data_IF_973448963034
#
_entry.id   IF_973448963034
#
_cell.length_a   1.000
_cell.length_b   1.000
_cell.length_c   1.000
_cell.angle_alpha   90.00
_cell.angle_beta   90.00
_cell.angle_gamma   90.00
#
_symmetry.space_group_name_H-M   'P 1'
#
loop_
_entity.id
_entity.type
_entity.pdbx_description
1 polymer ?
#
# COMPACT_ATOMS: atom_id res chain seq x y z
N UNK A 1 29.72 -27.68 14.58
CA UNK A 1 28.75 -27.32 14.22
C UNK A 1 28.68 -26.22 15.43
N UNK A 2 28.30 -25.44 16.00
CA UNK A 2 27.94 -25.07 16.73
C UNK A 2 26.29 -23.58 16.00
N UNK A 3 25.45 -24.04 16.73
CA UNK A 3 24.44 -23.15 15.74
C UNK A 3 24.18 -22.13 16.92
N UNK A 4 24.84 -20.94 16.56
CA UNK A 4 24.31 -19.81 17.36
C UNK A 4 23.37 -18.89 17.07
N UNK A 5 22.13 -18.84 17.63
CA UNK A 5 20.95 -18.04 18.08
C UNK A 5 20.93 -16.62 17.73
N UNK A 6 22.04 -16.56 17.75
CA UNK A 6 21.76 -15.00 18.44
C UNK A 6 22.74 -14.07 17.43
N UNK A 7 23.04 -14.95 15.99
CA UNK A 7 23.53 -14.20 15.25
C UNK A 7 22.39 -13.98 14.00
N UNK A 8 21.24 -13.95 14.87
CA UNK A 8 20.20 -13.74 13.94
C UNK A 8 18.99 -12.53 13.87
N UNK A 9 19.84 -11.68 14.67
CA UNK A 9 19.14 -10.43 15.27
C UNK A 9 19.11 -9.15 13.62
N UNK A 10 19.92 -9.28 12.79
CA UNK A 10 20.04 -7.98 11.84
C UNK A 10 20.00 -7.78 10.56
N UNK A 11 19.07 -8.73 9.68
CA UNK A 11 19.27 -8.75 8.36
C UNK A 11 17.73 -8.88 7.69
N UNK A 12 16.72 -9.19 8.31
CA UNK A 12 15.63 -9.90 7.70
C UNK A 12 14.54 -8.50 7.50
N UNK A 13 14.39 -7.66 8.19
CA UNK A 13 13.81 -6.48 8.12
C UNK A 13 13.46 -5.64 6.70
N UNK A 14 13.96 -5.56 5.86
CA UNK A 14 14.43 -4.93 4.32
C UNK A 14 13.42 -5.95 3.76
N UNK A 15 13.76 -6.80 3.25
CA UNK A 15 13.05 -7.75 2.31
C UNK A 15 11.38 -7.91 2.41
N UNK A 16 11.00 -8.12 3.72
CA UNK A 16 9.70 -7.91 4.39
C UNK A 16 8.79 -6.69 3.74
N UNK A 17 9.19 -5.69 4.00
CA UNK A 17 9.25 -4.31 3.90
C UNK A 17 9.08 -3.29 2.48
N UNK A 18 9.96 -4.48 1.49
CA UNK A 18 9.54 -4.09 -0.35
C UNK A 18 8.51 -4.92 -0.14
N UNK A 19 8.37 -6.15 0.48
CA UNK A 19 7.57 -6.92 -0.38
C UNK A 19 5.85 -6.07 0.20
N UNK A 20 5.84 -5.51 1.41
CA UNK A 20 4.45 -5.03 1.27
C UNK A 20 4.59 -3.75 0.63
N UNK A 21 5.30 -3.03 0.16
CA UNK A 21 4.94 -1.67 -0.53
C UNK A 21 4.57 -2.26 -2.13
N UNK A 22 5.49 -3.61 -2.52
CA UNK A 22 4.48 -3.66 -3.95
C UNK A 22 3.38 -4.31 -3.80
N UNK A 23 3.13 -5.10 -2.65
CA UNK A 23 1.47 -5.56 -2.34
C UNK A 23 0.60 -4.05 -2.51
N UNK A 24 1.33 -2.91 -1.58
CA UNK A 24 0.31 -2.31 -1.92
C UNK A 24 0.10 -1.39 -2.85
N UNK A 25 0.96 -1.13 -3.63
CA UNK A 25 1.72 -0.54 -4.95
C UNK A 25 0.20 -1.01 -6.26
N UNK A 26 0.83 -2.40 -6.06
CA UNK A 26 -0.36 -3.37 -6.59
C UNK A 26 -2.11 -3.44 -6.39
N UNK A 27 -2.28 -3.40 -5.22
CA UNK A 27 -3.49 -2.82 -4.87
C UNK A 27 -4.05 -1.41 -5.39
N UNK A 28 -3.06 -0.25 -5.27
CA UNK A 28 -3.43 1.42 -6.08
C UNK A 28 -3.54 1.00 -7.88
N UNK A 29 -2.69 0.34 -8.05
CA UNK A 29 -2.95 0.01 -9.35
C UNK A 29 -4.45 -0.24 -10.09
N UNK A 30 -4.76 -1.76 -9.27
CA UNK A 30 -6.18 -2.34 -9.71
C UNK A 30 -6.56 -1.55 -9.22
N UNK A 31 -6.89 -0.33 -8.17
CA UNK A 31 -7.92 0.86 -8.11
C UNK A 31 -8.56 1.61 -9.10
N UNK A 32 -7.03 2.31 -10.01
CA UNK A 32 -7.10 3.31 -10.81
C UNK A 32 -6.55 3.37 -11.77
N UNK A 33 -6.27 1.49 -12.12
CA UNK A 33 -5.88 1.38 -13.40
C UNK A 33 -4.87 1.77 -13.42
N UNK A 34 -3.68 2.29 -12.95
CA UNK A 34 -2.47 2.42 -12.77
C UNK A 34 -1.94 3.03 -14.53
N UNK A 35 -0.50 3.01 -14.08
CA UNK A 35 0.32 3.75 -15.46
C UNK A 35 0.23 3.19 -16.57
N UNK A 36 -0.10 1.74 -17.22
CA UNK A 36 -0.82 1.19 -18.05
C UNK A 36 -2.24 1.32 -18.39
N UNK A 37 -2.94 1.72 -17.49
CA UNK A 37 -4.60 1.70 -17.91
C UNK A 37 -5.10 0.05 -17.73
N UNK A 38 -4.22 -0.42 -17.28
CA UNK A 38 -5.39 -2.12 -16.48
C UNK A 38 -6.87 -1.51 -16.12
N UNK A 39 -6.95 -3.12 -16.40
CA UNK A 39 -8.76 -2.84 -15.36
C UNK A 39 -8.55 -2.72 -14.12
N UNK A 40 -9.59 -2.24 -14.03
CA UNK A 40 -9.94 -1.51 -12.23
C UNK A 40 -10.52 -2.88 -11.91
N UNK A 41 -10.21 -3.12 -10.62
CA UNK A 41 -11.08 -4.07 -9.77
C UNK A 41 -11.99 -3.33 -8.40
N UNK A 42 -13.17 -3.68 -8.13
CA UNK A 42 -14.01 -2.79 -6.97
C UNK A 42 -13.30 -2.58 -6.25
N UNK A 43 -12.83 -4.12 -5.47
CA UNK A 43 -11.67 -3.60 -4.26
C UNK A 43 -10.64 -2.91 -4.23
N UNK A 44 -9.95 -3.04 -5.18
CA UNK A 44 -8.84 -1.57 -5.80
C UNK A 44 -9.90 -0.48 -5.94
N UNK A 45 -10.43 0.06 -6.25
CA UNK A 45 -11.58 1.16 -6.27
C UNK A 45 -11.88 1.62 -4.73
N UNK A 46 -12.29 0.84 -4.09
CA UNK A 46 -12.45 0.93 -2.64
C UNK A 46 -11.28 1.59 -1.99
N UNK A 47 -10.13 0.68 -1.98
CA UNK A 47 -8.84 1.31 -1.76
C UNK A 47 -8.07 2.50 -1.67
N UNK A 48 -8.05 2.74 -3.09
CA UNK A 48 -7.88 3.93 -3.75
C UNK A 48 -8.83 4.39 -3.33
N UNK A 49 -10.38 4.78 -3.22
CA UNK A 49 -10.84 5.91 -2.24
C UNK A 49 -10.70 6.36 -0.91
N UNK A 50 -10.18 4.95 -0.37
CA UNK A 50 -10.07 5.29 1.33
C UNK A 50 -9.14 5.89 1.53
N UNK A 51 -8.06 5.56 0.41
CA UNK A 51 -6.15 6.62 0.53
C UNK A 51 -7.07 7.77 0.36
N UNK A 52 -7.57 8.64 -0.93
CA UNK A 52 -8.03 9.28 -1.10
C UNK A 52 -9.06 10.23 0.03
N UNK A 53 -9.82 9.81 0.59
CA UNK A 53 -10.79 10.01 1.65
C UNK A 53 -9.94 10.07 3.32
N UNK A 54 -8.44 9.40 2.90
CA UNK A 54 -7.81 9.82 4.47
C UNK A 54 -6.35 10.96 3.86
N UNK A 55 -6.07 11.08 2.69
CA UNK A 55 -5.29 11.75 2.33
C UNK A 55 -5.78 13.68 2.97
N UNK A 56 -4.15 14.05 3.44
CA UNK A 56 -4.29 15.52 3.64
C UNK A 56 -4.43 16.14 2.11
N UNK A 57 -4.00 15.92 0.96
CA UNK A 57 -3.31 16.88 0.31
C UNK A 57 -5.17 17.26 -0.07
N UNK A 58 -5.90 15.97 -0.10
CA UNK A 58 -6.95 16.14 -0.99
C UNK A 58 -7.95 17.38 -0.52
N UNK A 59 -8.08 17.48 0.51
CA UNK A 59 -8.55 18.91 1.55
C UNK A 59 -8.13 20.10 1.04
N UNK A 60 -7.24 20.64 0.25
CA UNK A 60 -6.53 21.05 -0.07
C UNK A 60 -6.74 21.30 -1.70
N UNK A 61 -7.60 20.03 -2.64
CA UNK A 61 -7.47 20.02 -3.98
C UNK A 61 -6.34 19.32 -5.02
N UNK A 62 -5.61 18.64 -3.76
CA UNK A 62 -4.68 18.21 -5.13
C UNK A 62 -5.22 17.00 -4.76
N UNK A 63 -5.11 16.25 -5.97
CA UNK A 63 -5.11 14.58 -6.22
C UNK A 63 -4.29 14.48 -6.92
N UNK A 64 -4.15 12.87 -6.19
CA UNK A 64 -2.13 12.45 -6.78
C UNK A 64 -2.35 12.26 -8.19
N UNK A 65 -1.52 11.60 -9.17
CA UNK A 65 -1.34 11.53 -10.30
C UNK A 65 -1.19 10.13 -10.13
N UNK A 66 -2.05 8.80 -10.40
CA UNK A 66 -2.08 7.75 -10.40
C UNK A 66 -1.58 7.05 -11.63
N UNK A 67 -1.16 7.73 -12.36
CA UNK A 67 -0.60 7.65 -13.83
C UNK A 67 1.09 7.70 -13.98
N UNK A 68 1.82 8.09 -12.67
CA UNK A 68 3.09 8.08 -12.35
C UNK A 68 3.37 7.18 -11.31
N UNK A 69 4.26 6.66 -11.98
CA UNK A 69 4.66 5.26 -11.01
C UNK A 69 5.66 5.94 -9.72
N UNK A 70 5.97 7.07 -9.84
CA UNK A 70 6.48 7.44 -8.82
C UNK A 70 5.78 7.68 -7.62
N UNK A 71 4.62 8.98 -8.27
CA UNK A 71 3.86 9.09 -7.51
C UNK A 71 2.90 7.86 -6.28
N UNK A 72 2.47 7.10 -7.41
CA UNK A 72 1.98 5.80 -6.27
C UNK A 72 3.07 5.07 -5.83
N UNK A 73 4.60 5.21 -5.73
CA UNK A 73 5.37 4.51 -4.67
C UNK A 73 4.89 5.74 -3.44
N UNK A 74 5.37 6.73 -3.99
CA UNK A 74 4.81 7.64 -2.79
C UNK A 74 3.57 7.62 -1.69
N UNK A 75 2.52 7.85 -2.59
CA UNK A 75 1.46 7.06 -1.97
C UNK A 75 1.08 5.94 -1.29
N UNK A 76 1.74 5.17 -1.84
CA UNK A 76 1.80 3.98 -0.98
C UNK A 76 2.90 3.72 0.65
N UNK A 77 3.83 4.33 0.55
CA UNK A 77 4.95 4.76 1.07
C UNK A 77 4.12 5.38 2.29
N UNK A 78 3.72 6.58 1.85
CA UNK A 78 3.05 7.08 2.54
C UNK A 78 1.91 6.92 4.10
N UNK A 79 0.83 5.70 2.98
CA UNK A 79 -0.06 5.04 3.72
C UNK A 79 0.53 3.36 4.56
N UNK A 80 1.51 3.11 4.35
CA UNK A 80 1.99 2.17 5.27
C UNK A 80 2.86 3.09 6.51
N UNK A 81 3.04 4.34 6.53
CA UNK A 81 3.93 5.04 7.53
C UNK A 81 2.79 5.46 8.69
N UNK A 82 1.46 5.68 7.93
CA UNK A 82 0.49 6.21 9.03
C UNK A 82 -0.01 5.14 9.52
N UNK A 83 0.09 3.73 8.68
CA UNK A 83 -0.66 2.56 9.74
C UNK A 83 0.43 2.02 10.86
N UNK A 84 1.97 2.55 10.67
CA UNK A 84 2.75 3.00 11.86
C UNK A 84 3.58 1.21 11.37
N UNK A 85 3.39 0.24 10.78
CA UNK A 85 3.56 -0.86 10.45
C UNK A 85 3.25 -1.38 9.03
N UNK A 86 3.83 -2.47 8.58
CA UNK A 86 3.97 -3.21 7.00
C UNK A 86 2.58 -4.20 7.69
N UNK A 87 2.54 -5.01 8.89
CA UNK A 87 1.66 -6.32 8.85
C UNK A 87 0.22 -5.39 8.97
N UNK A 88 0.46 -4.29 9.77
CA UNK A 88 -1.37 -3.23 9.81
C UNK A 88 -1.26 -2.68 8.69
N UNK A 89 -0.66 -2.02 8.14
CA UNK A 89 -0.86 -1.48 6.49
C UNK A 89 -1.65 -2.95 5.75
N UNK A 90 -0.92 -3.62 5.56
CA UNK A 90 -1.91 -5.20 4.47
C UNK A 90 -3.27 -5.43 5.41
N UNK A 91 -3.05 -5.65 6.53
CA UNK A 91 -4.57 -5.51 7.26
C UNK A 91 -4.99 -4.78 6.84
N UNK A 92 -5.11 -3.45 7.31
CA UNK A 92 -6.00 -2.34 6.93
C UNK A 92 -6.46 -2.40 5.09
N UNK A 93 -5.73 -2.58 4.26
CA UNK A 93 -5.76 -2.67 2.95
C UNK A 93 -6.75 -3.74 2.58
N UNK A 94 -6.61 -5.01 3.11
CA UNK A 94 -7.16 -6.28 2.79
C UNK A 94 -9.13 -6.27 3.37
N UNK A 95 -8.89 -5.72 4.81
CA UNK A 95 -10.21 -5.18 5.70
C UNK A 95 -11.21 -4.46 4.20
N UNK A 96 -10.35 -2.95 3.77
CA UNK A 96 -11.14 -1.71 2.83
C UNK A 96 -10.92 -3.05 1.75
N UNK A 97 -10.29 -3.49 0.95
CA UNK A 97 -10.92 -4.46 0.00
C UNK A 97 -11.93 -5.13 -0.27
N UNK A 98 -11.95 -5.76 0.90
CA UNK A 98 -13.19 -6.96 1.94
C UNK A 98 -14.05 -6.67 2.02
N UNK A 99 -14.29 -5.46 2.24
CA UNK A 99 -15.19 -4.73 3.05
C UNK A 99 -16.50 -4.55 1.75
N UNK A 100 -17.18 -5.74 1.91
CA UNK A 100 -18.30 -5.88 0.61
C UNK A 100 -19.90 -5.25 2.00
N UNK A 101 -20.86 -4.66 1.13
CA UNK A 101 -21.94 -3.89 1.28
C UNK A 101 -22.66 -5.03 2.65
N UNK A 102 -23.38 -4.45 3.44
CA UNK A 102 -24.08 -5.22 4.69
C UNK A 102 -25.63 -4.85 3.47
#
# INVERSE_FOLDING_TARGET
>A
MNFDPASYEHTDHVPAMAAVEDTVIEAIVMGSGGPENIEITDGGLRFVRHLLANSRSIRFGFIPNMKDPDCIRQVAREFIRRCGSGPIALQTMYQVIQTAEA
#
